data_IF_512260492670
#
_entry.id   IF_512260492670
#
_cell.length_a   1.000
_cell.length_b   1.000
_cell.length_c   1.000
_cell.angle_alpha   90.00
_cell.angle_beta   90.00
_cell.angle_gamma   90.00
#
_symmetry.space_group_name_H-M   'P 1'
#
loop_
_entity.id
_entity.type
_entity.pdbx_description
1 polymer ?
#
# COMPACT_ATOMS: atom_id res chain seq x y z
N UNK A 1 -0.49 4.02 -11.63
CA UNK A 1 -0.98 3.43 -12.91
C UNK A 1 -0.74 3.74 -14.39
N UNK A 2 -0.94 5.31 -14.85
CA UNK A 2 -0.41 5.63 -16.28
C UNK A 2 1.00 5.59 -16.79
N UNK A 3 1.82 5.58 -15.72
CA UNK A 3 3.33 5.33 -15.99
C UNK A 3 3.83 3.97 -16.40
N UNK A 4 3.20 3.85 -15.89
CA UNK A 4 3.91 1.16 -15.71
C UNK A 4 2.66 1.10 -16.64
N UNK A 5 1.38 1.21 -16.95
CA UNK A 5 0.69 -0.05 -17.32
C UNK A 5 0.49 0.59 -19.01
N UNK A 6 -0.49 1.71 -18.80
CA UNK A 6 -1.08 2.68 -19.75
C UNK A 6 -1.72 3.73 -19.53
N UNK A 7 -1.83 4.98 -19.86
CA UNK A 7 -2.59 6.06 -19.97
C UNK A 7 -4.50 6.02 -19.45
N UNK A 8 -4.88 5.07 -20.21
CA UNK A 8 -6.12 4.77 -19.94
C UNK A 8 -6.59 4.11 -18.74
N UNK A 9 -5.36 3.79 -17.50
CA UNK A 9 -5.73 3.53 -16.75
C UNK A 9 -5.68 4.73 -15.43
N UNK A 10 -5.62 5.80 -15.97
CA UNK A 10 -5.67 7.27 -15.54
C UNK A 10 -6.83 7.16 -14.23
N UNK A 11 -7.95 6.87 -14.87
CA UNK A 11 -9.31 6.65 -13.78
C UNK A 11 -9.47 5.56 -12.30
N UNK A 12 -8.37 4.46 -12.56
CA UNK A 12 -8.02 3.77 -11.56
C UNK A 12 -7.52 4.22 -10.65
N UNK A 13 -8.21 3.88 -9.41
CA UNK A 13 -7.15 3.99 -7.89
C UNK A 13 -5.90 3.50 -7.34
N UNK A 14 -5.33 4.06 -6.86
CA UNK A 14 -3.89 4.36 -6.56
C UNK A 14 -3.84 4.02 -5.06
N UNK A 15 -2.97 3.17 -4.57
CA UNK A 15 -2.42 3.68 -2.85
C UNK A 15 -2.11 5.72 -2.53
N UNK A 16 -1.31 5.69 -3.68
CA UNK A 16 -1.07 7.49 -3.60
C UNK A 16 -1.97 8.15 -3.18
N UNK A 17 -3.39 8.10 -4.15
CA UNK A 17 -4.84 9.15 -4.36
C UNK A 17 -4.61 8.50 -3.21
N UNK A 18 -5.24 7.38 -2.50
CA UNK A 18 -6.19 7.23 -1.05
C UNK A 18 -5.32 8.00 0.14
N UNK A 19 -3.78 8.35 -0.12
CA UNK A 19 -2.94 9.22 1.07
C UNK A 19 -2.67 10.53 0.95
N UNK A 20 -3.12 10.66 -0.51
CA UNK A 20 -3.57 12.30 -0.92
C UNK A 20 -5.16 12.74 -0.57
N UNK A 21 -5.64 11.86 -0.50
CA UNK A 21 -6.89 11.95 -0.07
C UNK A 21 -6.98 12.22 1.70
N UNK A 22 -6.69 11.46 2.22
CA UNK A 22 -6.31 10.82 3.46
C UNK A 22 -5.39 12.45 4.38
N UNK A 23 -4.44 12.91 3.30
CA UNK A 23 -3.50 14.02 4.41
C UNK A 23 -4.23 15.21 3.88
N UNK A 24 -5.34 15.65 2.65
CA UNK A 24 -6.36 16.60 2.49
C UNK A 24 -7.15 16.57 3.27
N UNK A 25 -7.56 15.59 3.94
CA UNK A 25 -8.89 15.83 5.12
C UNK A 25 -9.16 15.73 6.28
N UNK A 26 -7.49 15.47 6.88
CA UNK A 26 -7.10 15.32 7.96
C UNK A 26 -5.78 16.58 8.43
N UNK A 27 -6.64 17.80 8.40
CA UNK A 27 -5.42 18.59 8.51
C UNK A 27 -4.70 19.10 10.03
N UNK A 28 -5.35 17.90 11.38
CA UNK A 28 -4.98 18.45 12.47
C UNK A 28 -3.66 17.75 12.29
N UNK A 29 -3.22 16.92 11.33
CA UNK A 29 -1.90 16.19 11.31
C UNK A 29 -0.73 17.77 10.64
N UNK A 30 -1.32 18.35 10.19
CA UNK A 30 -0.07 19.30 9.66
C UNK A 30 0.38 18.73 8.43
N UNK A 31 -0.06 17.60 8.11
CA UNK A 31 0.72 16.75 6.82
C UNK A 31 0.73 17.08 5.35
N UNK A 32 1.33 17.64 4.64
CA UNK A 32 1.15 17.94 3.01
C UNK A 32 1.49 16.84 2.32
N UNK A 33 1.14 17.31 0.89
CA UNK A 33 1.89 16.11 0.09
C UNK A 33 3.59 15.78 0.12
N UNK A 34 3.90 16.61 0.36
CA UNK A 34 5.64 16.61 0.56
C UNK A 34 6.17 15.40 1.72
N UNK A 35 4.82 15.57 2.76
CA UNK A 35 5.11 14.34 3.47
C UNK A 35 4.57 12.93 3.33
N UNK A 36 4.25 12.62 2.47
CA UNK A 36 4.04 11.06 1.29
C UNK A 36 4.94 10.87 0.95
N UNK A 37 5.94 9.88 1.71
CA UNK A 37 7.01 9.15 1.31
C UNK A 37 7.29 7.52 0.56
N UNK A 38 7.98 6.97 0.60
CA UNK A 38 7.96 5.27 0.33
C UNK A 38 7.43 4.76 1.40
N UNK A 39 6.40 3.97 1.08
CA UNK A 39 5.78 2.87 1.40
C UNK A 39 6.00 1.77 1.58
N UNK A 40 5.78 1.04 3.00
CA UNK A 40 5.95 -0.63 3.09
C UNK A 40 5.03 -1.33 2.40
N UNK A 41 5.31 -2.44 1.47
CA UNK A 41 3.91 -3.01 1.45
C UNK A 41 4.19 -4.49 1.77
N UNK A 42 3.25 -4.24 2.91
CA UNK A 42 2.84 -5.44 3.52
C UNK A 42 2.20 -6.47 2.57
N UNK A 43 2.98 -8.26 2.36
CA UNK A 43 2.02 -9.06 1.55
C UNK A 43 2.62 -9.36 0.28
N UNK A 44 3.28 -7.90 -0.16
CA UNK A 44 3.80 -8.21 -1.51
C UNK A 44 4.86 -8.79 -2.08
N UNK A 45 5.02 -9.42 -2.89
CA UNK A 45 5.88 -10.20 -3.67
C UNK A 45 6.43 -9.64 -4.89
N UNK A 46 7.66 -8.88 -4.70
CA UNK A 46 8.61 -8.61 -5.54
C UNK A 46 9.79 -8.83 -5.62
N UNK A 47 10.72 -9.90 -5.86
CA UNK A 47 11.82 -10.29 -5.81
C UNK A 47 12.86 -9.62 -6.73
N UNK A 48 13.69 -9.72 -6.20
CA UNK A 48 15.13 -8.76 -6.84
C UNK A 48 15.88 -9.87 -7.76
N UNK A 49 16.00 -9.89 -9.01
CA UNK A 49 16.79 -10.61 -9.66
C UNK A 49 17.85 -10.89 -9.57
N UNK A 50 19.10 -11.98 -9.72
CA UNK A 50 20.51 -11.77 -9.70
C UNK A 50 20.94 -10.99 -10.62
N UNK A 51 20.19 -10.14 -12.07
CA UNK A 51 20.74 -9.26 -12.50
C UNK A 51 20.41 -8.04 -12.27
N UNK A 52 19.32 -7.42 -11.20
CA UNK A 52 18.84 -6.61 -10.85
C UNK A 52 17.77 -6.11 -10.90
N UNK A 53 17.07 -6.50 -11.82
CA UNK A 53 15.65 -6.71 -12.43
C UNK A 53 14.55 -6.99 -11.06
N UNK A 54 13.80 -6.67 -11.38
CA UNK A 54 12.24 -6.79 -10.42
C UNK A 54 11.11 -7.59 -10.83
N UNK A 55 10.52 -8.62 -10.72
CA UNK A 55 9.88 -9.45 -11.10
C UNK A 55 8.18 -8.97 -10.08
N UNK A 56 7.22 -9.61 -10.53
CA UNK A 56 5.66 -9.25 -9.93
C UNK A 56 4.98 -10.50 -10.10
N UNK A 57 5.24 -11.28 -8.89
CA UNK A 57 4.73 -12.66 -8.42
C UNK A 57 3.60 -12.50 -7.76
N UNK A 58 3.41 -13.82 -7.45
CA UNK A 58 1.88 -13.98 -7.08
C UNK A 58 2.06 -13.97 -5.35
N UNK A 59 1.19 -13.42 -5.08
CA UNK A 59 0.89 -12.58 -3.07
C UNK A 59 1.46 -14.12 -2.68
N UNK A 60 2.45 -14.59 -1.47
CA UNK A 60 2.44 -15.57 -0.85
C UNK A 60 2.13 -15.67 0.53
N UNK A 61 0.76 -14.90 0.51
CA UNK A 61 -0.16 -14.56 1.44
C UNK A 61 -1.53 -14.83 1.45
N UNK A 62 -1.70 -15.67 3.05
CA UNK A 62 -3.62 -16.29 2.47
C UNK A 62 -3.80 -15.62 4.05
N UNK A 63 -5.37 -15.68 3.76
CA UNK A 63 -6.04 -15.07 4.36
C UNK A 63 -5.98 -15.58 6.31
N UNK A 64 -5.93 -14.83 7.18
CA UNK A 64 -5.33 -14.75 8.45
C UNK A 64 -4.02 -14.27 8.92
N UNK A 65 -2.88 -14.31 7.70
CA UNK A 65 -1.60 -13.70 8.04
C UNK A 65 -1.99 -12.47 8.37
N UNK A 66 -0.70 -11.72 9.19
CA UNK A 66 -1.10 -10.54 9.71
C UNK A 66 0.63 -9.93 9.82
N UNK A 67 0.75 -8.75 10.38
CA UNK A 67 1.92 -8.33 10.66
C UNK A 67 1.54 -7.53 11.79
N UNK A 68 2.56 -7.55 13.33
CA UNK A 68 2.11 -7.06 14.36
C UNK A 68 3.36 -6.07 14.84
N UNK A 69 2.77 -5.03 14.64
CA UNK A 69 4.13 -3.38 14.91
C UNK A 69 3.68 -2.85 16.51
N UNK A 70 4.64 -3.14 16.93
CA UNK A 70 5.03 -2.15 18.36
C UNK A 70 5.23 -0.82 18.14
N UNK A 71 4.32 0.39 18.60
CA UNK A 71 4.94 2.01 18.24
C UNK A 71 5.43 2.46 19.58
N UNK A 72 6.99 2.20 19.01
CA UNK A 72 8.20 2.42 20.04
C UNK A 72 7.86 4.17 20.88
N UNK A 73 7.19 5.05 20.24
CA UNK A 73 7.12 5.66 20.43
C UNK A 73 5.60 6.82 19.76
N UNK A 74 4.81 7.76 19.66
CA UNK A 74 3.80 8.51 19.35
C UNK A 74 4.06 8.22 17.73
N UNK A 75 3.24 7.80 17.13
CA UNK A 75 2.98 7.41 15.43
C UNK A 75 1.79 7.86 14.66
N UNK A 76 1.40 8.31 13.34
CA UNK A 76 0.44 8.55 12.84
C UNK A 76 0.41 7.40 11.89
N UNK A 77 -0.15 6.65 11.58
CA UNK A 77 0.18 5.44 10.75
C UNK A 77 -1.16 5.70 9.30
N UNK A 78 -0.46 5.76 8.36
CA UNK A 78 -1.45 6.10 7.01
C UNK A 78 -1.57 4.43 6.24
N UNK A 79 -2.65 4.32 6.06
CA UNK A 79 -2.96 2.77 5.40
C UNK A 79 -3.61 2.96 4.61
N UNK A 80 -3.46 2.14 3.55
CA UNK A 80 -4.16 2.14 1.82
C UNK A 80 -4.22 0.36 1.41
N UNK A 81 -5.34 0.11 1.82
CA UNK A 81 -5.82 -1.06 1.46
C UNK A 81 -5.69 -1.40 -0.39
N UNK A 82 -4.85 -1.60 -0.73
CA UNK A 82 -4.17 -1.64 -2.37
C UNK A 82 -5.29 -2.11 -3.07
N UNK A 83 -5.88 -0.62 -4.10
CA UNK A 83 -6.16 -1.44 -5.21
C UNK A 83 -5.45 -1.51 -6.14
N UNK A 84 -5.03 -2.49 -6.14
CA UNK A 84 -3.98 -2.69 -7.57
C UNK A 84 -4.86 -3.45 -8.61
N UNK A 85 -5.03 -3.71 -9.93
CA UNK A 85 -5.57 -4.90 -10.19
C UNK A 85 -4.38 -5.56 -11.87
N UNK A 86 -3.77 -4.28 -12.07
CA UNK A 86 -2.61 -4.66 -13.73
C UNK A 86 -1.49 -5.37 -12.87
N UNK A 87 -1.42 -5.88 -11.73
CA UNK A 87 -0.59 -6.76 -11.63
C UNK A 87 -1.33 -8.02 -10.43
N UNK A 88 -0.27 -9.11 -10.96
CA UNK A 88 -0.71 -10.05 -9.73
C UNK A 88 -0.74 -10.24 -8.51
N UNK A 89 -0.20 -9.13 -7.92
CA UNK A 89 -0.14 -9.00 -6.01
C UNK A 89 -1.00 -8.92 -5.33
N UNK A 90 -2.19 -8.98 -5.74
CA UNK A 90 -3.09 -9.23 -5.35
C UNK A 90 -4.30 -10.05 -5.78
N UNK A 91 -3.39 -11.18 -6.83
CA UNK A 91 -4.67 -12.24 -7.61
C UNK A 91 -6.06 -11.54 -8.27
N UNK A 92 -5.80 -10.10 -8.12
CA UNK A 92 -6.75 -9.02 -9.39
C UNK A 92 -8.04 -9.36 -8.92
N UNK A 93 -8.29 -9.74 -7.26
CA UNK A 93 -9.41 -9.64 -6.80
C UNK A 93 -8.57 -8.98 -5.01
N UNK A 94 -8.59 -7.81 -4.67
CA UNK A 94 -8.33 -6.78 -3.64
C UNK A 94 -9.51 -7.30 -2.92
N UNK A 95 -8.94 -7.95 -1.37
CA UNK A 95 -10.25 -8.42 -0.28
C UNK A 95 -10.03 -7.57 1.02
N UNK A 96 -10.97 -7.04 1.50
CA UNK A 96 -10.81 -6.50 3.16
C UNK A 96 -9.67 -6.53 3.68
N UNK A 97 -9.22 -5.89 4.24
CA UNK A 97 -8.14 -5.97 5.63
C UNK A 97 -8.67 -5.71 6.77
N UNK A 98 -7.96 -6.14 7.93
CA UNK A 98 -8.79 -5.60 9.28
C UNK A 98 -7.05 -4.84 9.85
N UNK A 99 -7.41 -3.74 10.60
CA UNK A 99 -6.74 -3.28 11.17
C UNK A 99 -7.66 -3.18 12.49
N UNK A 100 -6.14 -3.59 13.84
CA UNK A 100 -6.27 -3.54 15.10
C UNK A 100 -5.51 -2.96 15.92
N UNK A 101 -5.92 -1.99 17.12
CA UNK A 101 -5.22 -0.85 18.01
C UNK A 101 -5.16 -1.71 18.79
N UNK A 102 -4.62 -2.19 20.31
CA UNK A 102 -4.70 -2.12 21.40
C UNK A 102 -3.60 -1.59 22.32
N UNK A 103 -3.78 -1.29 23.51
CA UNK A 103 -2.61 -1.26 24.63
C UNK A 103 -2.16 -2.66 24.89
N UNK A 104 -0.77 -2.77 25.30
CA UNK A 104 -0.33 -3.70 26.18
C UNK A 104 -0.58 -3.62 27.49
#
# INVERSE_FOLDING_TARGET
>A
NTIRYALEKKCMHSCRDSWMLAVSQREEFGMSKRDITHNINFFMNVPVTPEGGLTFEDGISDAGKYVELTACMDVIVLISNCPQLNNPCNAYNPTPIEVLIWDE
#
